data_IF_475737578602
#
_entry.id   IF_475737578602
#
_cell.length_a   1.000
_cell.length_b   1.000
_cell.length_c   1.000
_cell.angle_alpha   90.00
_cell.angle_beta   90.00
_cell.angle_gamma   90.00
#
_symmetry.space_group_name_H-M   'P 1'
#
loop_
_entity.id
_entity.type
_entity.pdbx_description
1 polymer ?
#
# COMPACT_ATOMS: atom_id res chain seq x y z
N UNK A 1 12.05 -9.56 3.91
CA UNK A 1 11.71 -8.99 5.49
C UNK A 1 10.63 -8.81 5.91
N UNK A 2 9.65 -8.96 6.66
CA UNK A 2 8.73 -8.46 6.84
C UNK A 2 8.57 -7.44 7.94
N UNK A 3 7.58 -6.17 7.82
CA UNK A 3 7.23 -5.50 8.37
C UNK A 3 6.33 -6.19 9.46
N UNK A 4 6.43 -5.78 11.19
CA UNK A 4 5.38 -6.47 12.34
C UNK A 4 4.38 -5.81 12.03
N UNK A 5 3.11 -6.46 12.59
CA UNK A 5 1.68 -6.13 12.14
C UNK A 5 1.34 -4.74 12.87
N UNK A 6 2.09 -4.80 14.18
CA UNK A 6 1.98 -3.68 15.05
C UNK A 6 2.42 -2.53 14.64
N UNK A 7 3.67 -2.60 13.67
CA UNK A 7 4.10 -1.18 12.98
C UNK A 7 3.16 -0.68 11.65
N UNK A 8 2.75 -1.83 10.82
CA UNK A 8 1.42 -0.81 10.04
C UNK A 8 0.26 -0.66 10.82
N UNK A 9 0.21 -1.51 11.54
CA UNK A 9 -1.11 -0.79 11.96
C UNK A 9 -1.13 0.76 12.40
N UNK A 10 -0.09 1.04 13.06
CA UNK A 10 0.21 2.81 13.69
C UNK A 10 0.49 3.61 12.52
N UNK A 11 0.79 2.80 11.30
CA UNK A 11 0.82 3.29 10.00
C UNK A 11 -0.39 4.08 9.85
N UNK A 12 -1.77 2.85 9.64
CA UNK A 12 -2.63 3.12 9.83
C UNK A 12 -3.51 3.95 10.77
N UNK A 13 -3.21 3.88 11.99
CA UNK A 13 -3.82 4.73 13.10
C UNK A 13 -3.55 6.08 12.95
N UNK A 14 -2.08 6.64 12.64
CA UNK A 14 -1.90 8.16 12.30
C UNK A 14 -2.36 8.66 11.10
N UNK A 15 -2.75 7.81 10.14
CA UNK A 15 -3.22 8.22 8.59
C UNK A 15 -4.53 7.59 8.35
N UNK A 16 -4.95 8.67 7.64
CA UNK A 16 -6.47 8.58 7.48
C UNK A 16 -6.47 8.32 5.84
N UNK A 17 -7.75 7.35 5.64
CA UNK A 17 -7.63 7.40 4.11
C UNK A 17 -7.10 8.28 3.17
N UNK A 18 -8.51 9.14 3.83
CA UNK A 18 -8.66 10.78 3.41
C UNK A 18 -7.86 11.44 2.71
N UNK A 19 -6.89 11.55 4.09
CA UNK A 19 -5.72 12.38 4.04
C UNK A 19 -4.38 11.99 3.11
N UNK A 20 -4.16 10.51 2.71
CA UNK A 20 -3.62 10.11 2.13
C UNK A 20 -3.98 9.89 0.46
N UNK A 21 -5.05 9.49 0.19
CA UNK A 21 -5.86 10.20 -1.30
C UNK A 21 -5.73 11.24 -1.82
N UNK A 22 -6.16 12.18 -0.66
CA UNK A 22 -6.37 13.62 -1.26
C UNK A 22 -4.89 14.74 -1.81
N UNK A 23 -3.43 13.89 -1.37
CA UNK A 23 -2.74 14.31 -2.00
C UNK A 23 -2.72 14.08 -3.76
N UNK A 24 -3.14 13.32 -4.27
CA UNK A 24 -3.24 12.74 -5.88
C UNK A 24 -4.69 13.15 -6.04
N UNK A 25 -6.00 12.73 -5.47
CA UNK A 25 -7.02 13.13 -5.48
C UNK A 25 -8.43 14.29 -5.10
N UNK A 26 -8.85 14.50 -5.74
CA UNK A 26 -9.72 16.10 -5.09
C UNK A 26 -10.81 15.60 -4.51
N UNK A 27 -10.91 15.07 -3.44
CA UNK A 27 -11.96 14.58 -2.24
C UNK A 27 -13.24 15.63 -1.48
N UNK A 28 -14.12 15.41 -1.84
CA UNK A 28 -15.48 15.91 -1.36
C UNK A 28 -16.14 15.37 -0.23
N UNK A 29 -16.31 16.01 0.42
CA UNK A 29 -17.22 14.83 1.66
C UNK A 29 -18.65 14.89 0.90
N UNK A 30 -19.26 13.56 1.42
CA UNK A 30 -20.23 12.76 0.87
C UNK A 30 -21.17 12.33 2.20
N UNK A 31 -21.47 12.47 2.98
CA UNK A 31 -22.26 11.66 4.33
C UNK A 31 -21.01 11.55 5.01
N UNK A 32 -20.75 10.15 5.45
CA UNK A 32 -20.07 9.53 6.34
C UNK A 32 -18.42 9.20 4.83
N UNK A 33 -18.91 9.72 3.80
CA UNK A 33 -17.44 9.07 2.89
C UNK A 33 -16.91 10.33 1.99
N UNK A 34 -15.86 10.06 1.06
CA UNK A 34 -15.53 10.85 0.00
C UNK A 34 -15.33 10.69 -0.86
N UNK A 35 -15.80 11.71 -2.02
CA UNK A 35 -15.86 11.40 -3.32
C UNK A 35 -15.15 11.99 -4.01
N UNK A 36 -14.65 11.18 -5.32
CA UNK A 36 -13.78 12.07 -5.92
C UNK A 36 -13.44 11.34 -7.74
N UNK A 37 -12.80 12.07 -8.55
CA UNK A 37 -12.55 11.17 -9.73
C UNK A 37 -11.51 10.07 -9.54
N UNK A 38 -11.70 9.20 -10.16
CA UNK A 38 -10.86 7.87 -10.00
C UNK A 38 -9.00 8.27 -10.70
N UNK A 39 -8.29 7.68 -10.14
CA UNK A 39 -7.06 8.34 -10.19
C UNK A 39 -6.32 7.04 -11.11
N UNK A 40 -7.06 5.66 -11.14
CA UNK A 40 -6.88 4.75 -12.12
C UNK A 40 -7.17 4.83 -13.76
N UNK A 41 -8.32 5.59 -13.60
CA UNK A 41 -9.21 5.73 -15.00
C UNK A 41 -9.56 7.66 -14.97
N UNK A 42 -9.37 8.01 -16.23
CA UNK A 42 -9.45 9.23 -17.25
C UNK A 42 -11.41 9.25 -17.07
N UNK A 43 -11.84 10.23 -16.18
CA UNK A 43 -13.21 9.93 -15.97
C UNK A 43 -13.98 11.61 -15.74
N UNK A 44 -14.79 11.79 -16.02
CA UNK A 44 -15.75 12.81 -15.35
C UNK A 44 -16.73 13.09 -14.60
N UNK A 45 -17.23 11.50 -14.08
CA UNK A 45 -18.24 11.45 -13.17
C UNK A 45 -17.41 10.79 -12.00
N UNK A 46 -17.74 11.38 -11.01
CA UNK A 46 -16.31 10.44 -9.86
C UNK A 46 -16.90 9.38 -9.48
N UNK A 47 -16.34 8.76 -9.53
CA UNK A 47 -16.45 6.84 -9.27
C UNK A 47 -15.96 6.45 -8.51
N UNK A 48 -14.68 7.74 -7.51
CA UNK A 48 -14.18 6.71 -6.65
C UNK A 48 -14.01 7.31 -5.28
N UNK A 49 -14.61 6.25 -3.99
CA UNK A 49 -15.11 6.41 -2.56
C UNK A 49 -13.88 6.09 -1.78
N UNK A 50 -13.94 6.88 -0.18
CA UNK A 50 -12.99 6.62 0.57
C UNK A 50 -13.80 6.99 1.74
N UNK A 51 -13.58 5.39 2.51
CA UNK A 51 -14.30 5.35 4.00
C UNK A 51 -13.35 5.38 4.98
N UNK A 52 -12.65 6.70 5.82
CA UNK A 52 -12.18 6.54 6.86
C UNK A 52 -12.29 6.03 7.95
N UNK A 53 -13.77 5.28 8.29
CA UNK A 53 -14.07 4.69 9.35
C UNK A 53 -13.16 3.24 9.02
N UNK A 54 -13.94 2.29 7.34
CA UNK A 54 -13.66 1.04 7.31
C UNK A 54 -12.03 1.17 6.51
N UNK A 55 -11.52 2.11 7.02
CA UNK A 55 -10.13 2.54 6.27
C UNK A 55 -9.85 1.88 4.69
N UNK A 56 -10.79 1.99 4.07
CA UNK A 56 -10.83 1.71 2.62
C UNK A 56 -11.24 2.69 1.49
N UNK A 57 -10.38 2.25 0.58
CA UNK A 57 -11.24 3.22 -0.91
C UNK A 57 -11.93 2.02 -1.60
N UNK A 58 -12.24 2.78 -2.82
CA UNK A 58 -13.11 1.69 -3.57
C UNK A 58 -13.15 2.52 -4.93
N UNK A 59 -12.77 1.78 -5.82
CA UNK A 59 -13.83 2.76 -7.57
C UNK A 59 -14.47 1.71 -7.89
N UNK A 60 -15.10 2.47 -8.17
CA UNK A 60 -16.44 1.75 -8.83
C UNK A 60 -16.69 1.31 -10.49
N UNK A 61 -15.63 2.57 -11.11
CA UNK A 61 -15.23 2.19 -12.32
C UNK A 61 -14.32 1.14 -12.86
N UNK A 62 -13.09 0.83 -11.95
CA UNK A 62 -12.28 0.06 -11.89
C UNK A 62 -12.20 -1.06 -11.25
N UNK A 63 -13.28 -1.32 -10.28
CA UNK A 63 -13.46 -2.28 -9.46
C UNK A 63 -12.17 -2.37 -8.09
N UNK A 64 -11.16 -1.79 -8.42
CA UNK A 64 -10.05 -1.76 -7.84
C UNK A 64 -10.69 -1.19 -6.49
N UNK A 65 -9.81 -1.82 -5.26
CA UNK A 65 -9.99 -1.22 -3.76
C UNK A 65 -8.94 -1.46 -2.94
N UNK A 66 -8.74 -1.36 -1.63
CA UNK A 66 -7.85 -1.45 -0.89
C UNK A 66 -7.70 -0.36 0.14
N UNK A 67 -6.62 -0.35 1.04
CA UNK A 67 -6.09 0.06 1.95
C UNK A 67 -5.23 1.79 1.77
N UNK A 68 -4.14 2.09 2.51
CA UNK A 68 -3.08 3.51 2.02
C UNK A 68 -2.24 2.18 1.11
N UNK A 69 -2.21 1.45 1.44
CA UNK A 69 -0.82 1.01 1.25
C UNK A 69 -0.84 0.33 0.04
N UNK A 70 -1.88 0.05 -0.56
CA UNK A 70 -2.60 -0.47 -2.01
C UNK A 70 -2.72 0.91 -2.77
N UNK A 71 -2.85 1.90 -2.33
CA UNK A 71 -3.31 2.92 -3.01
C UNK A 71 -2.13 3.86 -3.31
N UNK A 72 -1.31 3.77 -2.43
CA UNK A 72 -0.02 4.43 -3.15
C UNK A 72 0.61 3.30 -3.08
N UNK A 73 0.73 1.99 -3.34
CA UNK A 73 1.34 0.95 -4.50
C UNK A 73 1.30 1.59 -5.53
N UNK A 74 -0.47 1.71 -6.15
CA UNK A 74 -0.43 1.43 -7.28
C UNK A 74 -0.51 2.73 -7.92
N UNK A 75 -0.84 3.92 -7.63
CA UNK A 75 -0.74 5.36 -7.64
C UNK A 75 0.68 5.64 -7.94
N UNK A 76 1.63 5.03 -7.14
CA UNK A 76 2.96 5.99 -7.18
C UNK A 76 3.92 4.67 -7.78
N UNK A 77 3.77 3.42 -8.23
CA UNK A 77 4.08 2.16 -8.86
C UNK A 77 5.48 2.02 -7.69
N UNK A 78 4.77 1.46 -6.70
CA UNK A 78 5.93 1.10 -5.40
C UNK A 78 5.81 -0.61 -5.28
N UNK A 79 6.75 -0.66 -4.79
CA UNK A 79 6.71 -1.75 -3.62
C UNK A 79 6.19 -1.70 -2.96
N UNK A 80 5.62 -2.68 -1.57
CA UNK A 80 5.05 -2.91 -0.62
C UNK A 80 6.37 -1.73 0.33
N UNK A 81 7.65 -2.21 0.21
CA UNK A 81 8.52 -2.02 1.75
C UNK A 81 8.75 -0.34 1.31
N UNK A 82 9.00 0.06 -0.49
CA UNK A 82 8.62 1.09 -0.54
C UNK A 82 7.50 2.19 -0.08
N UNK A 83 6.29 1.38 0.08
CA UNK A 83 4.53 2.09 0.45
C UNK A 83 5.08 2.22 1.74
N UNK A 84 5.61 1.50 2.49
CA UNK A 84 5.59 1.02 4.16
C UNK A 84 6.20 2.49 4.71
N UNK A 85 7.79 2.62 3.57
CA UNK A 85 8.91 4.02 3.69
C UNK A 85 8.01 4.88 3.54
N UNK A 86 6.80 5.13 2.71
CA UNK A 86 6.97 6.53 2.42
C UNK A 86 5.72 6.68 3.19
N UNK A 87 4.58 5.52 3.72
CA UNK A 87 3.37 6.31 4.31
C UNK A 87 4.09 6.58 5.81
N UNK A 88 5.38 5.70 6.61
CA UNK A 88 5.35 6.23 7.50
C UNK A 88 6.05 7.49 7.85
N UNK A 89 6.81 7.70 6.74
CA UNK A 89 7.58 9.13 6.73
C UNK A 89 6.56 10.11 6.57
N UNK A 90 5.13 9.97 6.20
CA UNK A 90 4.28 11.01 6.21
C UNK A 90 3.18 10.76 7.45
N UNK A 91 3.41 10.00 8.26
CA UNK A 91 2.75 9.26 9.33
C UNK A 91 3.77 10.04 10.90
N UNK A 92 4.73 10.98 10.24
CA UNK A 92 6.02 11.13 10.94
C UNK A 92 6.58 9.99 12.08
N UNK A 93 6.65 8.96 11.49
CA UNK A 93 7.09 7.65 12.47
C UNK A 93 8.28 7.41 11.70
N UNK A 94 9.42 6.97 13.03
CA UNK A 94 10.93 6.27 12.19
C UNK A 94 10.95 5.88 11.33
N UNK A 95 11.53 5.19 10.53
CA UNK A 95 11.73 4.34 9.72
C UNK A 95 11.87 2.84 10.51
N UNK A 96 11.34 1.90 10.22
CA UNK A 96 11.47 0.53 10.82
C UNK A 96 13.22 -0.22 10.52
N UNK A 97 13.80 -0.14 11.57
CA UNK A 97 15.38 -1.26 11.80
C UNK A 97 14.84 -2.43 12.03
N UNK A 98 15.27 -2.96 11.00
CA UNK A 98 15.63 -4.17 11.00
C UNK A 98 16.82 -4.59 11.16
N UNK A 99 16.85 -5.68 12.35
CA UNK A 99 18.68 -6.10 12.99
C UNK A 99 19.28 -6.80 11.84
N UNK A 100 20.69 -7.19 11.99
CA UNK A 100 21.41 -7.31 11.16
C UNK A 100 21.01 -8.90 11.34
N UNK A 101 20.71 -9.89 11.85
CA UNK A 101 20.12 -11.09 12.05
C UNK A 101 18.97 -11.19 10.88
N UNK A 102 18.05 -10.30 10.92
CA UNK A 102 16.92 -10.21 9.86
C UNK A 102 17.78 -10.39 8.72
N UNK A 103 18.48 -9.28 8.27
CA UNK A 103 18.77 -8.96 6.88
C UNK A 103 19.53 -10.62 7.03
N UNK A 104 20.27 -10.69 7.52
CA UNK A 104 21.07 -12.26 6.72
C UNK A 104 19.91 -13.19 7.13
N UNK A 105 19.05 -13.64 7.51
CA UNK A 105 18.14 -14.20 7.31
C UNK A 105 17.38 -13.78 5.95
N UNK A 106 16.69 -13.01 5.91
CA UNK A 106 16.08 -12.72 4.65
C UNK A 106 16.98 -12.89 3.30
N UNK A 107 18.54 -12.63 3.61
CA UNK A 107 19.60 -12.76 2.24
C UNK A 107 19.68 -13.98 2.11
N UNK A 108 19.89 -15.21 3.15
CA UNK A 108 19.44 -16.24 2.87
C UNK A 108 18.25 -16.93 2.26
N UNK A 109 16.86 -16.69 2.86
CA UNK A 109 15.55 -16.68 1.80
C UNK A 109 15.37 -16.41 0.63
N UNK A 110 16.34 -15.21 0.37
CA UNK A 110 16.31 -14.41 -1.15
C UNK A 110 17.48 -15.75 -1.85
N UNK A 111 18.18 -16.12 -1.55
CA UNK A 111 18.84 -17.11 -1.95
C UNK A 111 18.50 -18.35 -2.25
N UNK A 112 17.36 -19.42 -1.07
CA UNK A 112 16.90 -20.42 -1.16
C UNK A 112 15.81 -20.26 -2.70
N UNK A 113 14.64 -18.91 -2.47
CA UNK A 113 14.07 -18.84 -3.56
C UNK A 113 14.58 -18.71 -4.81
N UNK A 114 15.87 -17.90 -5.31
CA UNK A 114 15.87 -17.91 -6.24
C UNK A 114 16.74 -19.51 -7.15
N UNK A 115 17.50 -20.36 -5.98
CA UNK A 115 17.57 -21.53 -6.02
C UNK A 115 16.30 -22.60 -6.87
N UNK A 116 15.63 -22.51 -5.80
CA UNK A 116 13.83 -23.67 -6.04
C UNK A 116 13.40 -22.75 -7.39
N UNK A 117 13.51 -21.14 -7.13
CA UNK A 117 12.32 -21.09 -9.04
C UNK A 117 12.91 -21.25 -10.12
N UNK A 118 14.44 -21.27 -10.25
CA UNK A 118 15.11 -21.96 -10.98
C UNK A 118 15.08 -23.66 -11.07
N UNK A 119 15.42 -24.06 -9.85
CA UNK A 119 14.66 -25.49 -10.21
C UNK A 119 13.22 -26.00 -10.83
N UNK A 120 12.89 -25.35 -10.14
CA UNK A 120 11.04 -25.64 -10.71
C UNK A 120 10.86 -24.79 -12.36
N UNK A 121 11.04 -24.00 -12.71
CA UNK A 121 11.59 -23.73 -14.28
C UNK A 121 12.13 -24.97 -15.01
N UNK A 122 13.23 -25.53 -14.67
CA UNK A 122 13.64 -26.36 -15.48
C UNK A 122 12.74 -27.98 -15.09
N UNK A 123 11.98 -28.29 -14.28
CA UNK A 123 10.99 -29.29 -14.25
C UNK A 123 9.72 -29.01 -15.31
N UNK A 124 9.40 -27.55 -15.02
CA UNK A 124 7.95 -26.90 -15.84
C UNK A 124 7.79 -26.65 -17.27
N UNK A 125 9.82 -26.71 -18.03
CA UNK A 125 9.96 -26.71 -19.19
C UNK A 125 10.09 -27.92 -19.58
#
# INVERSE_FOLDING_TARGET
>A
MKYPKEYLDEIKNRLKVSTVVSKTVSLKKRGKEFVGLSPFKNEKTPSFTVNDEKEFYHCFATSEHGNIFDFVMKTQNLKFGEAVKYLAQLAGMKPYMFSKQDEEIEKKWNEYKSIFNHYVDYYNN
#
